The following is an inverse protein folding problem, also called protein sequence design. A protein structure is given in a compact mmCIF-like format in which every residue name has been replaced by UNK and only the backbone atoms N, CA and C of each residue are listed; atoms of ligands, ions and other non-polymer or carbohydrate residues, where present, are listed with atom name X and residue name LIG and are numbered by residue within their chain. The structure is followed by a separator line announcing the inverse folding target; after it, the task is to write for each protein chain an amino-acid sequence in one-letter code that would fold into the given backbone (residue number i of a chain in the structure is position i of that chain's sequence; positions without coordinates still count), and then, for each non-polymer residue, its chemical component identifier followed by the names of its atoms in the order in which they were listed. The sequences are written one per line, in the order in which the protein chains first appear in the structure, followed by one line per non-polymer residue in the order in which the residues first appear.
data_IF_101547348788
#
_entry.id   IF_101547348788
#
_cell.length_a   1.000
_cell.length_b   1.000
_cell.length_c   1.000
_cell.angle_alpha   90.00
_cell.angle_beta   90.00
_cell.angle_gamma   90.00
#
_symmetry.space_group_name_H-M   'P 1'
#
loop_
_entity.id
_entity.type
_entity.pdbx_description
1 polymer ?
#
# COMPACT_ATOMS: atom_id res chain seq x y z
N UNK A 1 -14.02 -30.99 -9.51
CA UNK A 1 -13.02 -29.28 -9.77
C UNK A 1 -14.04 -28.74 -10.89
N UNK A 2 -14.36 -27.85 -10.53
CA UNK A 2 -14.92 -26.85 -12.07
C UNK A 2 -14.14 -26.18 -12.27
N UNK A 3 -13.48 -25.66 -13.18
CA UNK A 3 -12.55 -25.03 -14.27
C UNK A 3 -12.64 -23.51 -13.18
N UNK A 4 -13.39 -22.98 -12.62
CA UNK A 4 -13.82 -21.56 -12.03
C UNK A 4 -12.51 -22.29 -10.48
N UNK A 5 -12.88 -23.17 -9.93
CA UNK A 5 -11.95 -23.86 -8.63
C UNK A 5 -10.47 -23.60 -8.78
N UNK A 6 -10.07 -23.94 -10.52
CA UNK A 6 -8.67 -24.23 -10.46
C UNK A 6 -7.97 -22.90 -10.79
N UNK A 7 -9.17 -21.98 -11.28
CA UNK A 7 -8.91 -20.41 -11.51
C UNK A 7 -8.37 -19.85 -10.38
N UNK A 8 -9.73 -20.08 -9.29
CA UNK A 8 -9.20 -19.50 -8.04
C UNK A 8 -7.95 -19.88 -7.04
N UNK A 9 -7.90 -21.34 -7.50
CA UNK A 9 -6.72 -21.27 -6.78
C UNK A 9 -5.45 -21.27 -7.13
N UNK A 10 -4.97 -21.13 -8.32
CA UNK A 10 -3.60 -20.59 -9.08
C UNK A 10 -3.96 -19.39 -8.86
N UNK A 11 -4.70 -18.63 -8.83
CA UNK A 11 -4.83 -17.37 -8.16
C UNK A 11 -4.33 -16.68 -7.01
N UNK A 12 -4.78 -17.31 -6.20
CA UNK A 12 -4.67 -17.68 -4.62
C UNK A 12 -3.00 -17.96 -4.27
N UNK A 13 -2.88 -19.04 -5.01
CA UNK A 13 -1.39 -19.67 -4.98
C UNK A 13 -0.02 -18.29 -5.62
N UNK A 14 -0.30 -17.87 -6.59
CA UNK A 14 0.08 -16.52 -7.58
C UNK A 14 0.34 -15.43 -6.83
N UNK A 15 -0.67 -14.73 -5.93
CA UNK A 15 -0.65 -13.72 -5.30
C UNK A 15 0.27 -14.11 -4.18
N UNK A 16 -0.35 -15.53 -3.46
CA UNK A 16 0.54 -15.61 -2.11
C UNK A 16 2.22 -15.49 -2.43
N UNK A 17 2.60 -16.34 -3.46
CA UNK A 17 3.86 -16.31 -3.89
C UNK A 17 4.60 -15.00 -4.31
N UNK A 18 3.85 -13.94 -4.48
CA UNK A 18 4.32 -12.73 -5.19
C UNK A 18 4.21 -11.77 -3.67
N UNK A 19 3.62 -12.12 -2.38
CA UNK A 19 3.36 -11.57 -1.22
C UNK A 19 4.65 -12.14 -0.64
N UNK A 20 4.90 -13.17 -0.76
CA UNK A 20 6.39 -14.25 -0.03
C UNK A 20 7.54 -13.75 -0.31
N UNK A 21 7.42 -13.10 -1.97
CA UNK A 21 8.56 -12.81 -2.77
C UNK A 21 9.20 -11.01 -1.98
N UNK A 22 7.70 -10.44 -1.87
CA UNK A 22 7.97 -9.45 -1.74
C UNK A 22 8.45 -9.23 -0.11
N UNK A 23 7.68 -10.00 0.74
CA UNK A 23 8.38 -9.92 2.32
C UNK A 23 9.84 -10.58 2.28
N UNK A 24 10.39 -11.45 1.67
CA UNK A 24 11.46 -12.12 1.60
C UNK A 24 13.01 -11.21 0.65
N UNK A 25 12.69 -10.23 0.42
CA UNK A 25 13.24 -9.57 -0.27
C UNK A 25 13.33 -7.82 0.74
N UNK A 26 11.87 -8.01 1.20
CA UNK A 26 11.98 -6.94 2.50
C UNK A 26 12.98 -7.25 4.03
N UNK A 27 12.94 -8.58 3.97
CA UNK A 27 14.05 -9.15 5.19
C UNK A 27 15.76 -9.16 4.33
N UNK A 28 15.71 -9.37 3.25
CA UNK A 28 16.90 -9.62 2.67
C UNK A 28 17.50 -8.02 2.53
N UNK A 29 16.93 -7.09 2.56
CA UNK A 29 17.38 -5.35 2.82
C UNK A 29 17.39 -5.11 1.40
N UNK A 30 17.24 -6.02 0.03
CA UNK A 30 17.08 -5.85 -1.24
C UNK A 30 16.11 -4.59 -1.49
N UNK A 31 14.62 -4.27 -0.38
CA UNK A 31 13.53 -3.39 -0.41
C UNK A 31 14.82 -2.57 0.84
N UNK A 32 15.32 -1.40 0.51
CA UNK A 32 15.66 -0.49 1.09
C UNK A 32 14.42 0.53 2.12
N UNK A 33 13.81 -0.17 2.76
CA UNK A 33 12.32 0.56 3.60
C UNK A 33 12.90 1.64 4.31
N UNK A 34 13.95 2.01 4.32
CA UNK A 34 14.65 2.93 5.34
C UNK A 34 15.05 4.57 3.97
N UNK A 35 15.35 4.06 3.26
CA UNK A 35 15.54 4.70 1.79
C UNK A 35 13.97 5.49 1.65
N UNK A 36 13.00 4.18 1.21
CA UNK A 36 11.61 4.82 1.12
C UNK A 36 11.14 4.98 2.07
N UNK A 37 11.41 6.11 2.87
CA UNK A 37 10.92 6.73 4.40
C UNK A 37 12.01 7.59 4.10
N UNK A 38 13.34 7.67 3.50
CA UNK A 38 14.31 9.21 3.87
C UNK A 38 13.80 10.27 2.53
N UNK A 39 14.54 11.49 3.35
CA UNK A 39 14.54 12.37 1.83
C UNK A 39 15.59 11.35 1.21
N UNK A 40 15.42 11.88 0.04
CA UNK A 40 16.27 10.75 -1.40
C UNK A 40 18.02 11.71 -1.43
N UNK A 41 17.93 13.15 -0.53
CA UNK A 41 19.63 13.61 -0.59
C UNK A 41 20.19 14.01 1.02
N UNK A 42 19.59 13.90 1.67
CA UNK A 42 20.00 13.73 2.93
C UNK A 42 20.31 12.78 3.86
N UNK A 43 19.36 11.51 3.86
CA UNK A 43 19.31 10.48 4.73
C UNK A 43 18.45 10.50 5.91
N UNK A 44 18.21 11.87 6.19
CA UNK A 44 17.22 12.07 7.00
C UNK A 44 15.84 11.67 6.87
N UNK A 45 15.62 11.14 7.86
CA UNK A 45 13.83 10.49 8.25
C UNK A 45 12.79 11.19 7.41
N UNK A 46 12.08 10.80 7.17
CA UNK A 46 10.99 11.84 6.46
C UNK A 46 9.88 11.08 6.90
N UNK A 47 9.07 11.67 7.76
CA UNK A 47 8.06 11.05 8.71
C UNK A 47 6.67 10.87 7.79
N UNK A 48 6.73 11.92 7.05
CA UNK A 48 5.34 12.27 5.76
C UNK A 48 5.44 11.16 5.32
N UNK A 49 6.62 10.22 4.91
CA UNK A 49 7.05 9.01 3.55
C UNK A 49 6.52 8.24 4.46
N UNK A 50 6.73 8.01 5.59
CA UNK A 50 6.09 7.08 6.67
C UNK A 50 4.68 7.04 6.77
N UNK A 51 4.76 8.01 7.12
CA UNK A 51 2.97 8.06 7.40
C UNK A 51 2.24 7.65 6.39
N UNK A 52 2.62 8.38 5.14
CA UNK A 52 2.09 8.12 3.54
C UNK A 52 2.15 6.86 3.40
N UNK A 53 2.93 5.63 3.29
CA UNK A 53 3.39 4.28 3.23
C UNK A 53 2.68 3.38 4.24
N UNK A 54 2.69 4.31 5.37
CA UNK A 54 1.52 2.98 6.51
C UNK A 54 0.10 3.30 6.29
N UNK A 55 -0.40 5.10 5.69
CA UNK A 55 -1.71 4.94 5.28
C UNK A 55 -2.21 4.03 4.17
N UNK A 56 -0.91 4.27 2.98
CA UNK A 56 -1.44 3.41 1.69
C UNK A 56 -1.80 1.65 2.08
N UNK A 57 -1.33 1.37 3.14
CA UNK A 57 -0.65 0.03 3.36
C UNK A 57 -2.18 -0.29 3.39
N UNK A 58 -2.63 0.39 4.64
CA UNK A 58 -4.26 0.42 5.82
C UNK A 58 -4.85 0.65 4.81
N UNK A 59 -5.11 1.53 4.04
CA UNK A 59 -6.44 1.69 2.88
C UNK A 59 -6.70 -0.08 2.27
N UNK A 60 -5.18 -0.28 1.22
CA UNK A 60 -4.91 -1.24 0.49
C UNK A 60 -5.48 -2.64 1.37
N UNK A 61 -5.14 -2.63 2.74
CA UNK A 61 -5.16 -3.93 3.16
C UNK A 61 -6.70 -3.99 3.86
N UNK A 62 -7.47 -2.68 3.97
CA UNK A 62 -8.80 -2.20 4.83
C UNK A 62 -9.86 -3.09 3.67
N UNK A 63 -9.60 -2.22 2.39
CA UNK A 63 -10.35 -2.52 0.79
C UNK A 63 -10.25 -4.21 0.50
N UNK A 64 -8.70 -4.84 0.76
CA UNK A 64 -8.77 -6.50 0.40
C UNK A 64 -9.77 -7.53 1.28
N UNK A 65 -9.75 -6.77 2.71
CA UNK A 65 -10.52 -7.44 3.59
C UNK A 65 -12.37 -7.42 3.57
N UNK A 66 -12.52 -6.05 3.24
CA UNK A 66 -13.90 -6.00 2.60
C UNK A 66 -14.30 -6.91 1.18
N UNK A 67 -13.60 -6.76 -0.08
CA UNK A 67 -13.23 -7.74 -0.94
C UNK A 67 -13.35 -9.03 -0.50
N UNK A 68 -12.59 -9.64 0.48
CA UNK A 68 -12.38 -10.86 0.84
C UNK A 68 -14.12 -11.41 1.97
N UNK A 69 -14.54 -9.87 2.64
CA UNK A 69 -15.96 -10.36 2.84
C UNK A 69 -17.04 -10.70 2.14
N UNK A 70 -16.82 -10.46 1.01
CA UNK A 70 -18.22 -10.79 0.00
C UNK A 70 -17.95 -12.23 -0.58
N UNK A 71 -16.49 -12.65 -0.23
CA UNK A 71 -16.44 -14.13 -1.23
C UNK A 71 -17.59 -15.31 -0.61
N UNK A 72 -18.28 -15.90 -1.70
CA UNK A 72 -19.47 -16.86 -0.48
C UNK A 72 -20.75 -16.48 -1.09
N UNK A 73 -20.61 -14.86 -0.40
CA UNK A 73 -22.21 -14.05 -1.16
C UNK A 73 -22.80 -13.78 -2.48
N UNK A 74 -22.09 -14.61 -3.80
CA UNK A 74 -22.55 -14.20 -4.83
C UNK A 74 -22.61 -13.29 -5.86
N UNK A 75 -21.57 -12.20 -4.56
CA UNK A 75 -21.48 -10.73 -5.09
C UNK A 75 -20.85 -10.91 -6.72
N UNK A 76 -21.15 -10.09 -7.45
CA UNK A 76 -20.81 -9.96 -8.73
C UNK A 76 -19.77 -8.57 -9.61
N UNK A 77 -19.49 -7.96 -8.33
CA UNK A 77 -18.79 -6.84 -7.97
C UNK A 77 -17.89 -6.64 -6.97
N UNK A 78 -16.71 -5.94 -6.69
CA UNK A 78 -16.09 -5.28 -5.84
C UNK A 78 -16.88 -4.73 -4.88
N UNK A 79 -16.72 -4.03 -3.74
CA UNK A 79 -17.59 -3.34 -3.05
C UNK A 79 -17.01 -1.56 -3.23
N UNK A 80 -17.86 -1.07 -3.66
CA UNK A 80 -17.60 0.77 -3.49
C UNK A 80 -16.45 0.98 -2.56
N UNK A 81 -15.54 1.91 -2.76
CA UNK A 81 -14.65 2.80 -1.48
C UNK A 81 -15.45 3.07 -1.08
N UNK A 82 -15.42 3.17 0.57
CA UNK A 82 -15.73 4.29 1.48
C UNK A 82 -14.64 5.42 1.32
N UNK A 83 -15.73 7.00 1.31
CA UNK A 83 -15.37 7.71 1.04
C UNK A 83 -14.60 8.15 2.12
N UNK A 84 -15.06 7.83 3.21
CA UNK A 84 -13.55 7.84 4.57
C UNK A 84 -12.28 7.54 4.52
N UNK A 85 -12.22 6.30 3.40
CA UNK A 85 -10.84 5.94 3.43
C UNK A 85 -10.73 7.05 2.23
N UNK A 86 -11.13 7.40 1.08
CA UNK A 86 -10.74 7.76 -0.19
C UNK A 86 -10.14 9.49 0.64
N UNK A 87 -11.41 10.32 1.45
CA UNK A 87 -10.78 10.96 2.43
C UNK A 87 -9.45 11.16 3.02
N UNK A 88 -9.37 10.11 3.76
CA UNK A 88 -8.31 9.83 4.65
C UNK A 88 -6.84 9.80 3.55
N UNK A 89 -7.12 8.82 2.76
CA UNK A 89 -6.09 8.81 1.55
C UNK A 89 -4.81 10.33 0.87
N UNK A 90 -6.71 10.66 0.67
CA UNK A 90 -6.17 12.32 -0.31
C UNK A 90 -5.67 13.17 1.22
N UNK A 91 -5.90 12.97 2.42
CA UNK A 91 -5.45 14.03 3.33
C UNK A 91 -3.87 13.70 3.55
N UNK A 92 -3.72 12.08 3.29
CA UNK A 92 -2.30 11.81 3.75
C UNK A 92 -1.46 12.15 2.42
N UNK A 93 -2.14 12.02 1.29
CA UNK A 93 -1.09 12.80 0.21
C UNK A 93 -0.84 13.69 0.38
N UNK A 94 -1.74 15.12 1.08
CA UNK A 94 -1.42 16.51 1.57
C UNK A 94 -0.95 16.33 2.45
N UNK A 95 -0.12 15.71 3.39
CA UNK A 95 0.60 15.98 3.95
C UNK A 95 2.01 15.89 3.51
N UNK A 96 2.04 14.70 2.82
CA UNK A 96 3.04 14.14 2.07
C UNK A 96 3.58 15.62 1.16
N UNK A 97 2.59 15.75 0.29
CA UNK A 97 2.66 16.92 -0.45
C UNK A 97 3.42 18.72 0.21
N UNK A 98 2.99 18.57 1.24
CA UNK A 98 3.06 20.02 2.17
C UNK A 98 4.40 19.56 2.91
N UNK A 99 4.88 18.37 3.20
CA UNK A 99 6.30 17.87 3.36
C UNK A 99 7.22 17.82 2.84
N UNK A 100 7.10 17.61 1.48
CA UNK A 100 8.00 17.39 -0.02
C UNK A 100 7.97 18.66 0.04
N UNK A 101 7.63 20.05 0.13
CA UNK A 101 7.33 20.83 -0.75
C UNK A 101 8.31 22.03 0.30
N UNK A 102 7.96 21.76 1.85
CA UNK A 102 8.93 22.45 2.93
C UNK A 102 9.98 22.12 2.77
N UNK A 103 10.70 20.72 2.78
CA UNK A 103 11.57 20.48 2.57
C UNK A 103 12.58 21.08 1.50
N UNK A 104 12.10 20.81 0.10
CA UNK A 104 12.08 21.82 -1.02
C UNK A 104 12.90 23.07 -0.53
N UNK A 105 11.63 23.72 -0.25
CA UNK A 105 12.14 24.75 -0.35
C UNK A 105 13.32 25.36 0.67
N UNK A 106 13.80 24.36 1.91
CA UNK A 106 14.88 24.72 2.22
C UNK A 106 15.73 24.48 1.90
N UNK A 107 16.17 23.38 0.54
CA UNK A 107 17.46 23.21 -0.17
C UNK A 107 17.97 24.16 -1.16
N UNK A 108 16.95 25.45 -1.27
CA UNK A 108 17.20 26.79 -2.06
C UNK A 108 17.97 27.93 -0.79
N UNK A 109 17.96 27.66 0.39
CA UNK A 109 18.47 28.86 1.14
C UNK A 109 19.60 28.36 2.11
#
# INVERSE_FOLDING_TARGET
MALHDWLNWGLQIWLALMLATIVVKMLQGDIALTDAMSHEHQGDYAPERAQLFLASIAAVAYYAFQGFSLLGTGATSLPDVDDTVVTLLAGSNGIYLFGKHTYANRRLV
#
